data_IF_072601955356
#
_entry.id   IF_072601955356
#
_cell.length_a   1.000
_cell.length_b   1.000
_cell.length_c   1.000
_cell.angle_alpha   90.00
_cell.angle_beta   90.00
_cell.angle_gamma   90.00
#
_symmetry.space_group_name_H-M   'P 1'
#
loop_
_entity.id
_entity.type
_entity.pdbx_description
1 polymer ?
#
# COMPACT_ATOMS: atom_id res chain seq x y z
N UNK A 1 43.68 20.87 -41.35
CA UNK A 1 42.55 21.82 -40.43
C UNK A 1 41.33 20.63 -40.56
N UNK A 2 41.88 19.12 -39.33
CA UNK A 2 41.12 18.29 -39.12
C UNK A 2 40.95 18.30 -37.35
N UNK A 3 41.59 18.86 -36.38
CA UNK A 3 41.59 18.76 -34.96
C UNK A 3 39.95 19.54 -34.48
N UNK A 4 39.30 20.29 -35.11
CA UNK A 4 38.20 20.76 -34.29
C UNK A 4 36.98 19.91 -34.69
N UNK A 5 37.02 19.47 -35.50
CA UNK A 5 36.00 18.35 -35.67
C UNK A 5 35.97 17.01 -34.68
N UNK A 6 36.60 16.77 -34.35
CA UNK A 6 36.96 15.19 -33.06
C UNK A 6 36.37 16.23 -31.76
N UNK A 7 36.80 17.15 -31.51
CA UNK A 7 36.65 18.00 -30.60
C UNK A 7 35.24 18.08 -29.85
N UNK A 8 34.12 18.82 -30.79
CA UNK A 8 32.83 18.81 -31.35
C UNK A 8 32.24 17.53 -30.67
N UNK A 9 32.83 16.75 -31.88
CA UNK A 9 32.04 15.51 -31.67
C UNK A 9 32.14 14.89 -30.31
N UNK A 10 33.21 14.81 -29.74
CA UNK A 10 33.29 14.03 -28.52
C UNK A 10 32.90 14.92 -27.44
N UNK A 11 32.55 16.79 -27.30
CA UNK A 11 31.51 17.38 -26.38
C UNK A 11 29.95 16.65 -26.85
N UNK A 12 29.69 16.38 -27.64
CA UNK A 12 28.38 16.09 -28.55
C UNK A 12 28.11 14.89 -27.77
N UNK A 13 29.09 13.94 -28.08
CA UNK A 13 28.78 12.46 -27.46
C UNK A 13 29.05 12.71 -25.55
N UNK A 14 29.83 13.44 -25.32
CA UNK A 14 29.86 13.58 -23.71
C UNK A 14 28.37 14.35 -23.43
N UNK A 15 28.21 15.41 -24.03
CA UNK A 15 26.53 15.78 -23.45
C UNK A 15 25.52 14.97 -24.00
N UNK A 16 25.03 13.98 -24.65
CA UNK A 16 24.31 12.86 -25.09
C UNK A 16 24.41 12.36 -23.84
N UNK A 17 25.17 11.00 -23.61
CA UNK A 17 26.21 10.48 -22.32
C UNK A 17 25.45 11.14 -20.98
N UNK A 18 25.87 12.27 -20.98
CA UNK A 18 25.08 12.97 -19.61
C UNK A 18 24.05 12.54 -19.46
N UNK A 19 23.31 13.25 -20.79
CA UNK A 19 21.73 13.67 -20.76
C UNK A 19 21.59 12.03 -20.74
N UNK A 20 22.12 10.91 -21.03
CA UNK A 20 20.96 9.96 -20.71
C UNK A 20 21.60 9.24 -19.52
N UNK A 21 22.52 9.28 -18.63
CA UNK A 21 22.51 9.01 -17.13
C UNK A 21 21.82 9.86 -16.50
N UNK A 22 21.48 11.18 -16.87
CA UNK A 22 20.59 12.23 -15.65
C UNK A 22 18.62 11.17 -16.09
N UNK A 23 18.68 11.01 -17.51
CA UNK A 23 17.72 10.81 -17.44
C UNK A 23 17.32 9.11 -16.63
N UNK A 24 18.23 8.32 -17.16
CA UNK A 24 17.94 6.94 -16.73
C UNK A 24 18.23 7.16 -15.06
N UNK A 25 19.32 7.96 -14.18
CA UNK A 25 18.74 8.25 -12.58
C UNK A 25 17.57 8.81 -12.64
N UNK A 26 16.76 9.81 -13.09
CA UNK A 26 15.48 10.17 -13.00
C UNK A 26 14.24 9.12 -13.06
N UNK A 27 14.54 8.69 -13.97
CA UNK A 27 13.97 6.69 -14.22
C UNK A 27 13.59 6.10 -13.30
N UNK A 28 15.10 5.64 -12.79
CA UNK A 28 15.31 4.67 -11.47
C UNK A 28 14.95 5.38 -10.47
N UNK A 29 14.92 6.76 -10.25
CA UNK A 29 14.25 7.31 -8.95
C UNK A 29 12.71 7.41 -8.53
N UNK A 30 12.16 7.37 -9.94
CA UNK A 30 10.91 7.80 -9.38
C UNK A 30 10.13 6.10 -10.00
N UNK A 31 10.80 5.39 -10.92
CA UNK A 31 9.95 4.15 -10.77
C UNK A 31 10.56 3.07 -10.13
N UNK A 32 11.78 3.00 -9.70
CA UNK A 32 12.36 1.55 -8.91
C UNK A 32 13.27 2.16 -7.13
N UNK A 33 13.46 3.17 -6.99
CA UNK A 33 13.90 3.45 -6.19
C UNK A 33 13.08 2.95 -4.67
N UNK A 34 13.62 2.34 -3.56
CA UNK A 34 12.63 1.69 -2.72
C UNK A 34 13.23 2.58 -1.31
N UNK A 35 12.08 2.73 -1.00
CA UNK A 35 12.91 3.91 0.72
C UNK A 35 12.58 2.50 2.05
N UNK A 36 13.05 3.38 2.97
CA UNK A 36 12.77 3.05 4.39
C UNK A 36 11.70 3.57 4.95
N UNK A 37 10.88 2.84 5.66
CA UNK A 37 9.41 3.18 6.72
C UNK A 37 10.37 3.95 7.14
N UNK A 38 8.96 4.72 8.21
CA UNK A 38 9.25 6.00 9.23
C UNK A 38 10.20 4.58 10.38
N UNK A 39 11.08 5.19 11.27
CA UNK A 39 11.29 4.16 12.20
C UNK A 39 10.60 3.97 12.84
N UNK A 40 9.35 4.74 13.59
CA UNK A 40 8.21 4.32 14.69
C UNK A 40 8.02 2.93 14.42
N UNK A 41 7.83 2.78 12.46
CA UNK A 41 7.06 1.24 12.49
C UNK A 41 7.58 0.27 13.09
N UNK A 42 9.10 0.02 12.95
CA UNK A 42 9.91 -0.56 13.69
C UNK A 42 10.71 -0.69 15.10
N UNK A 43 10.06 0.08 15.94
CA UNK A 43 9.99 0.41 16.77
C UNK A 43 9.47 -0.70 18.47
N UNK A 44 8.77 -1.23 17.82
CA UNK A 44 8.25 -2.70 18.46
C UNK A 44 7.30 -3.31 17.65
N UNK A 45 6.87 -4.63 17.58
CA UNK A 45 6.64 -5.87 17.40
C UNK A 45 4.98 -5.37 17.03
N UNK A 46 4.48 -4.97 17.74
CA UNK A 46 2.81 -4.13 17.15
C UNK A 46 3.09 -3.51 16.42
N UNK A 47 3.29 -2.36 15.77
CA UNK A 47 3.61 -1.51 15.12
C UNK A 47 4.33 -1.81 13.32
N UNK A 48 5.21 -2.90 13.54
CA UNK A 48 5.56 -3.82 12.64
C UNK A 48 4.48 -4.41 12.22
N UNK A 49 3.59 -5.03 12.46
CA UNK A 49 2.61 -5.96 12.43
C UNK A 49 1.58 -5.46 11.97
N UNK A 50 0.96 -4.52 12.34
CA UNK A 50 0.05 -3.59 12.07
C UNK A 50 0.28 -2.27 10.96
N UNK A 51 1.48 -1.80 10.89
CA UNK A 51 1.85 -0.95 9.56
C UNK A 51 3.13 -1.28 8.57
N UNK A 52 3.50 -1.96 9.39
CA UNK A 52 4.86 -2.70 8.14
C UNK A 52 4.21 -3.35 6.94
N UNK A 53 5.45 -2.64 5.97
CA UNK A 53 5.71 -3.77 4.67
C UNK A 53 6.16 -4.80 5.20
N UNK A 54 5.53 -5.84 4.09
CA UNK A 54 5.86 -6.96 4.09
C UNK A 54 6.31 -7.40 2.85
N UNK A 55 6.74 -6.23 2.06
CA UNK A 55 6.99 -6.21 0.28
C UNK A 55 6.70 -6.28 -0.29
N UNK A 56 5.15 -6.36 -0.34
CA UNK A 56 4.33 -6.53 -0.93
C UNK A 56 4.37 -5.67 -2.58
N UNK A 57 4.46 -4.50 -1.68
CA UNK A 57 4.80 -3.08 -2.63
C UNK A 57 5.55 -3.39 -3.82
N UNK A 58 6.62 -4.39 -3.81
CA UNK A 58 7.26 -5.09 -5.20
C UNK A 58 6.65 -4.97 -5.94
N UNK A 59 5.60 -6.22 -5.94
CA UNK A 59 4.95 -6.95 -6.95
C UNK A 59 3.22 -6.50 -7.01
N UNK A 60 2.65 -6.22 -5.98
CA UNK A 60 1.45 -5.60 -5.85
C UNK A 60 1.14 -3.86 -5.05
N UNK A 61 0.38 -3.44 -5.27
CA UNK A 61 0.02 -2.45 -4.28
C UNK A 61 -0.51 -1.36 -5.02
N UNK A 62 -1.32 -0.56 -4.23
CA UNK A 62 -1.84 0.81 -5.23
C UNK A 62 -1.27 2.17 -5.11
N UNK A 63 -1.07 3.14 -6.26
CA UNK A 63 0.16 4.30 -5.81
C UNK A 63 -1.13 5.27 -4.44
N UNK A 64 -0.22 5.78 -4.11
CA UNK A 64 -0.80 6.25 -2.43
C UNK A 64 -1.99 7.39 -2.98
N UNK A 65 -1.58 7.68 -3.95
CA UNK A 65 -2.62 9.27 -4.31
C UNK A 65 -3.96 8.32 -5.29
N UNK A 66 -3.98 7.55 -5.67
CA UNK A 66 -5.15 6.78 -6.56
C UNK A 66 -5.77 6.19 -5.01
N UNK A 67 -5.12 5.49 -4.39
CA UNK A 67 -5.94 5.09 -2.84
C UNK A 67 -6.59 5.34 -2.32
N UNK A 68 -5.89 6.97 -1.97
CA UNK A 68 -6.73 8.18 -0.94
C UNK A 68 -7.96 8.55 -1.78
N UNK A 69 -7.92 8.71 -3.00
CA UNK A 69 -9.06 9.58 -4.00
C UNK A 69 -10.57 8.68 -4.22
N UNK A 70 -10.06 7.30 -4.39
CA UNK A 70 -11.23 6.07 -4.79
C UNK A 70 -12.43 6.37 -3.77
N UNK A 71 -12.60 6.45 -2.53
CA UNK A 71 -14.07 6.31 -1.34
C UNK A 71 -14.28 7.81 -1.44
N UNK A 72 -13.36 8.90 -2.78
CA UNK A 72 -14.40 10.33 -2.28
C UNK A 72 -15.04 10.25 -3.88
N UNK A 73 -14.18 9.23 -4.75
CA UNK A 73 -14.73 9.45 -6.81
C UNK A 73 -16.00 8.62 -6.57
N UNK A 74 -16.02 7.37 -5.39
CA UNK A 74 -17.04 6.16 -5.66
C UNK A 74 -17.62 5.67 -4.66
N UNK A 75 -18.11 6.78 -3.70
CA UNK A 75 -18.64 6.87 -2.56
C UNK A 75 -19.87 5.09 -2.38
N UNK A 76 -20.37 5.53 -3.98
CA UNK A 76 -21.32 4.34 -3.93
C UNK A 76 -20.99 2.78 -4.05
N UNK A 77 -19.93 2.58 -4.14
CA UNK A 77 -19.57 1.32 -4.02
C UNK A 77 -18.79 0.70 -2.92
N UNK A 78 -19.08 1.89 -1.85
CA UNK A 78 -19.14 1.19 -0.44
C UNK A 78 -20.28 0.90 0.44
N UNK A 79 -20.30 0.02 1.20
CA UNK A 79 -21.30 -0.18 2.19
C UNK A 79 -21.83 0.90 3.00
N UNK A 80 -21.47 1.77 3.14
CA UNK A 80 -21.62 2.96 3.78
C UNK A 80 -20.91 4.29 3.38
N UNK A 81 -20.85 5.04 4.58
CA UNK A 81 -20.22 6.44 4.52
C UNK A 81 -18.80 6.38 5.61
N UNK A 82 -18.16 7.40 5.36
CA UNK A 82 -16.63 7.11 6.17
C UNK A 82 -15.48 6.30 5.10
N UNK A 83 -15.98 5.79 3.70
CA UNK A 83 -14.63 5.39 2.96
C UNK A 83 -14.38 3.98 3.26
N UNK A 84 -12.84 3.54 3.42
CA UNK A 84 -12.63 2.53 3.71
C UNK A 84 -12.77 2.38 5.29
N UNK A 85 -13.26 3.03 6.15
CA UNK A 85 -13.82 2.46 7.38
C UNK A 85 -14.79 2.05 7.74
N UNK A 86 -16.39 2.16 6.27
CA UNK A 86 -17.44 1.12 5.89
C UNK A 86 -17.07 -0.01 5.84
N UNK A 87 -15.40 -0.11 5.30
CA UNK A 87 -15.27 -2.01 4.95
C UNK A 87 -14.62 -2.27 6.72
N UNK A 88 -14.82 -2.02 7.27
CA UNK A 88 -14.07 -2.62 9.07
C UNK A 88 -12.56 -2.10 9.16
N UNK A 89 -12.13 -0.79 8.34
CA UNK A 89 -10.54 -1.03 8.59
C UNK A 89 -11.17 0.29 9.43
N UNK A 90 -9.87 0.00 10.49
CA UNK A 90 -9.74 0.82 11.95
C UNK A 90 -8.49 1.41 11.59
N UNK A 91 -8.78 2.86 12.09
CA UNK A 91 -6.97 3.89 12.60
C UNK A 91 -7.23 4.15 13.98
N UNK A 92 -5.73 4.21 14.29
CA UNK A 92 -5.71 4.53 15.28
C UNK A 92 -5.30 6.09 15.85
N UNK A 93 -5.35 6.54 16.61
CA UNK A 93 -5.43 8.20 16.46
C UNK A 93 -4.28 8.38 16.23
N UNK A 94 -4.17 9.82 15.28
CA UNK A 94 -3.32 10.21 14.75
C UNK A 94 -2.26 9.77 13.73
N UNK A 95 -2.65 8.46 13.06
CA UNK A 95 -2.31 7.74 12.12
C UNK A 95 -2.75 7.71 11.03
N UNK A 96 -1.97 7.85 10.01
CA UNK A 96 -2.58 8.49 8.30
C UNK A 96 -3.30 7.10 8.26
N UNK A 97 -2.63 6.08 8.24
CA UNK A 97 -3.02 4.40 7.36
C UNK A 97 -4.00 3.63 8.08
N UNK A 98 -5.07 2.70 7.96
CA UNK A 98 -5.24 2.51 8.48
C UNK A 98 -4.52 1.28 8.95
N UNK A 99 -4.65 -0.01 9.99
CA UNK A 99 -4.71 -0.73 10.19
C UNK A 99 -4.80 -2.16 8.99
N UNK A 100 -3.45 -2.50 8.75
CA UNK A 100 -3.76 -3.85 8.07
C UNK A 100 -3.11 -3.15 6.55
N UNK A 101 -2.68 -1.74 6.62
CA UNK A 101 -2.10 -1.33 5.18
C UNK A 101 -0.30 -1.24 5.39
N UNK A 102 0.40 -1.18 4.84
CA UNK A 102 1.44 -0.71 4.59
C UNK A 102 1.61 0.82 3.68
N UNK A 103 1.82 1.73 3.91
CA UNK A 103 2.46 2.73 2.91
C UNK A 103 3.88 3.10 3.03
N UNK A 104 4.96 2.28 2.19
CA UNK A 104 6.14 2.43 1.34
C UNK A 104 6.57 3.14 -0.06
N UNK A 105 7.76 3.70 -0.29
CA UNK A 105 8.30 4.31 -1.31
C UNK A 105 8.69 2.93 -2.07
N UNK A 106 8.36 2.94 -3.40
CA UNK A 106 8.66 1.43 -4.25
C UNK A 106 8.63 2.02 -5.55
N UNK A 107 9.88 3.04 -6.18
CA UNK A 107 9.56 3.97 -7.20
C UNK A 107 8.51 5.02 -6.80
N UNK A 108 7.39 4.77 -6.67
CA UNK A 108 6.24 5.95 -5.96
C UNK A 108 5.80 5.34 -4.76
N UNK A 109 5.04 6.25 -4.02
CA UNK A 109 3.96 5.68 -2.84
C UNK A 109 3.38 4.94 -3.30
N UNK A 110 3.34 3.89 -2.86
CA UNK A 110 2.54 2.73 -2.58
C UNK A 110 1.80 2.16 -1.40
N UNK A 111 -0.07 2.13 -1.42
CA UNK A 111 -0.18 1.46 0.05
C UNK A 111 -0.81 -0.63 -0.65
N UNK A 112 -0.05 -1.29 0.14
CA UNK A 112 -0.12 -2.27 -0.15
C UNK A 112 -1.26 -3.20 1.27
N UNK A 113 -1.44 -4.35 1.29
CA UNK A 113 -2.05 -5.11 2.39
C UNK A 113 -0.38 -5.76 3.07
N UNK A 114 -0.73 -5.89 4.59
CA UNK A 114 0.26 -6.77 5.50
C UNK A 114 -1.01 -7.58 6.10
N UNK A 115 -0.13 -8.35 7.11
CA UNK A 115 -0.46 -9.32 7.92
C UNK A 115 -1.62 -8.63 8.94
N UNK A 116 -1.92 -7.74 9.13
CA UNK A 116 -2.96 -7.33 10.09
C UNK A 116 -4.04 -7.21 8.98
N UNK A 117 -4.37 -6.52 8.19
CA UNK A 117 -4.96 -6.94 6.77
C UNK A 117 -6.18 -7.90 7.24
N UNK A 118 -5.87 -9.17 7.47
CA UNK A 118 -6.94 -10.00 8.08
C UNK A 118 -6.30 -10.48 9.03
N UNK A 119 -5.92 -10.39 10.01
CA UNK A 119 -5.71 -10.98 11.30
C UNK A 119 -5.36 -9.84 12.72
N UNK A 120 -5.59 -8.32 12.34
CA UNK A 120 -6.11 -7.67 13.44
C UNK A 120 -7.61 -7.29 13.08
N UNK A 121 -8.04 -7.00 14.85
CA UNK A 121 -9.47 -6.74 14.98
C UNK A 121 -9.34 -5.39 15.67
N UNK A 122 -10.49 -4.67 15.79
CA UNK A 122 -10.71 -3.58 16.94
C UNK A 122 -12.43 -3.65 17.43
N UNK A 123 -12.42 -2.85 18.50
CA UNK A 123 -13.29 -2.80 19.47
C UNK A 123 -14.07 -1.81 19.47
N UNK A 124 -14.98 -1.36 19.40
CA UNK A 124 -15.70 0.38 19.61
C UNK A 124 -15.39 0.86 20.87
N UNK A 125 -15.07 1.92 21.17
CA UNK A 125 -14.95 2.45 22.33
C UNK A 125 -16.32 3.77 22.33
N UNK A 126 -17.33 3.07 21.27
CA UNK A 126 -18.30 4.32 21.74
C UNK A 126 -18.38 5.45 20.24
N UNK A 127 -19.29 6.00 20.01
CA UNK A 127 -19.69 6.90 18.37
C UNK A 127 -18.05 7.80 18.81
N UNK A 128 -17.85 8.45 19.95
CA UNK A 128 -17.03 9.73 19.88
C UNK A 128 -15.34 9.22 19.82
N UNK A 129 -15.20 7.89 20.28
CA UNK A 129 -13.67 7.63 20.24
C UNK A 129 -13.17 6.89 19.33
N UNK A 130 -12.09 6.83 19.11
CA UNK A 130 -10.66 5.93 18.41
C UNK A 130 -11.13 4.59 18.68
N UNK A 131 -11.18 3.56 17.94
CA UNK A 131 -11.63 2.11 18.41
C UNK A 131 -10.33 1.39 19.25
N UNK A 132 -10.48 0.89 20.22
CA UNK A 132 -9.12 -0.37 20.52
C UNK A 132 -8.58 -1.35 19.36
N UNK A 133 -7.63 -0.72 19.03
CA UNK A 133 -6.98 -1.95 17.93
C UNK A 133 -6.43 -2.94 18.66
N UNK A 134 -6.57 -4.77 18.38
CA UNK A 134 -5.50 -5.58 18.28
C UNK A 134 -4.88 -5.94 17.26
N UNK A 135 -3.67 -6.38 17.38
CA UNK A 135 -2.54 -7.34 16.19
C UNK A 135 -3.05 -8.40 16.05
N UNK A 136 -3.95 -9.27 17.07
CA UNK A 136 -3.98 -10.13 16.55
C UNK A 136 -5.38 -10.74 17.62
N UNK A 137 -6.38 -11.69 16.93
CA UNK A 137 -6.88 -12.03 18.08
C UNK A 137 -8.45 -13.02 17.44
N UNK A 138 -9.27 -13.48 18.04
CA UNK A 138 -10.56 -14.33 17.75
C UNK A 138 -11.21 -13.04 17.32
N UNK A 139 -11.25 -12.35 15.52
CA UNK A 139 -12.25 -11.49 15.40
C UNK A 139 -11.38 -10.92 14.07
N UNK A 140 -12.14 -10.71 12.98
CA UNK A 140 -12.20 -9.73 11.65
C UNK A 140 -12.93 -9.31 11.57
N UNK A 141 -12.73 -7.41 11.81
CA UNK A 141 -13.75 -6.44 11.07
C UNK A 141 -13.14 -6.05 9.52
N UNK A 142 -12.41 -6.11 9.09
CA UNK A 142 -11.94 -6.33 7.66
C UNK A 142 -12.87 -7.07 6.65
N UNK A 143 -13.30 -6.03 6.07
CA UNK A 143 -14.22 -6.67 4.72
C UNK A 143 -13.58 -7.02 3.41
N UNK A 144 -12.26 -7.94 3.48
CA UNK A 144 -10.95 -7.96 2.68
C UNK A 144 -11.61 -8.20 0.92
N UNK A 145 -12.91 -9.18 0.81
CA UNK A 145 -13.37 -9.49 -0.28
C UNK A 145 -14.64 -7.95 -0.74
N UNK A 146 -15.46 -7.52 0.31
CA UNK A 146 -15.65 -6.27 -0.24
C UNK A 146 -14.98 -4.87 -1.11
N UNK A 147 -13.72 -5.01 -0.34
CA UNK A 147 -13.05 -4.24 -0.56
C UNK A 147 -12.45 -4.67 -2.39
N UNK A 148 -11.58 -5.92 -2.41
CA UNK A 148 -11.31 -6.41 -3.77
C UNK A 148 -12.54 -5.89 -4.81
N UNK A 149 -13.86 -6.39 -3.99
CA UNK A 149 -14.72 -5.96 -4.85
C UNK A 149 -15.24 -4.66 -5.59
N UNK A 150 -14.88 -3.54 -4.40
CA UNK A 150 -14.73 -2.21 -4.20
C UNK A 150 -14.15 -1.83 -5.71
N UNK A 151 -12.94 -2.52 -5.51
CA UNK A 151 -11.65 -1.65 -6.53
C UNK A 151 -12.27 -2.08 -8.05
N UNK A 152 -12.71 -3.56 -8.00
CA UNK A 152 -12.66 -3.85 -9.11
C UNK A 152 -14.12 -3.19 -9.78
N UNK A 153 -15.12 -2.80 -8.91
CA UNK A 153 -16.08 -1.63 -9.46
C UNK A 153 -15.81 0.14 -9.55
N UNK A 154 -14.40 0.20 -8.83
CA UNK A 154 -14.59 1.30 -9.47
C UNK A 154 -13.54 1.14 -10.71
N UNK A 155 -12.60 0.31 -11.38
CA UNK A 155 -12.32 0.21 -12.45
C UNK A 155 -13.26 0.34 -13.52
N UNK A 156 -14.23 -0.59 -13.63
CA UNK A 156 -15.40 -1.34 -14.57
C UNK A 156 -15.93 0.55 -14.64
N UNK A 157 -15.93 1.47 -14.03
CA UNK A 157 -17.01 2.85 -13.85
C UNK A 157 -15.80 4.00 -14.81
N UNK A 158 -16.35 4.36 -15.82
CA UNK A 158 -15.66 5.35 -16.78
C UNK A 158 -15.33 6.64 -16.44
N UNK A 159 -15.68 7.00 -14.89
CA UNK A 159 -15.07 7.85 -14.00
C UNK A 159 -13.77 7.47 -13.91
N UNK A 160 -13.20 6.22 -14.02
CA UNK A 160 -11.63 6.11 -13.31
C UNK A 160 -10.81 5.99 -14.64
N UNK A 161 -10.69 6.91 -14.69
CA UNK A 161 -9.90 8.12 -15.55
C UNK A 161 -8.69 9.15 -15.16
N UNK A 162 -7.86 9.18 -16.01
CA UNK A 162 -6.72 10.40 -15.81
C UNK A 162 -7.16 11.88 -15.42
N UNK A 163 -8.06 12.13 -16.40
CA UNK A 163 -8.60 13.20 -15.66
C UNK A 163 -9.20 13.58 -14.62
N UNK A 164 -10.61 13.16 -14.23
CA UNK A 164 -10.99 12.95 -12.95
C UNK A 164 -10.35 12.38 -11.43
N UNK A 165 -9.19 11.99 -11.85
CA UNK A 165 -8.51 11.23 -10.43
C UNK A 165 -7.46 11.98 -10.20
N UNK A 166 -6.84 13.21 -11.47
CA UNK A 166 -5.76 13.87 -10.95
C UNK A 166 -6.53 14.89 -10.72
N UNK A 167 -7.85 15.61 -10.98
CA UNK A 167 -8.35 16.57 -10.58
C UNK A 167 -8.57 16.04 -8.57
N UNK A 168 -9.21 15.33 -8.40
CA UNK A 168 -9.36 14.94 -7.01
C UNK A 168 -7.99 15.01 -6.40
N UNK A 169 -6.92 14.30 -6.79
CA UNK A 169 -5.61 14.10 -6.49
C UNK A 169 -4.79 15.54 -6.46
N UNK A 170 -5.27 16.57 -7.11
CA UNK A 170 -4.72 18.11 -6.80
C UNK A 170 -5.58 18.88 -5.45
N UNK A 171 -6.43 18.41 -5.33
CA UNK A 171 -7.20 18.67 -3.85
C UNK A 171 -6.14 18.06 -3.06
N UNK A 172 -5.82 17.29 -2.84
CA UNK A 172 -4.81 16.52 -1.67
C UNK A 172 -3.52 16.83 -1.75
N UNK A 173 -2.60 17.17 -3.00
CA UNK A 173 -1.20 17.52 -3.15
C UNK A 173 -1.29 18.03 -4.56
N UNK A 174 -0.46 18.44 -4.26
CA UNK A 174 0.57 19.47 -6.00
C UNK A 174 1.42 18.19 -6.60
N UNK A 175 1.27 17.65 -7.05
CA UNK A 175 2.36 16.95 -8.07
C UNK A 175 3.07 17.77 -8.89
N UNK A 176 3.78 17.30 -9.06
CA UNK A 176 5.04 17.83 -10.09
C UNK A 176 4.84 17.71 -11.72
N UNK A 177 4.79 18.25 -12.32
CA UNK A 177 4.47 18.10 -14.25
C UNK A 177 4.79 16.79 -14.46
N UNK A 178 5.81 16.25 -14.31
CA UNK A 178 6.51 15.27 -14.41
C UNK A 178 5.51 13.74 -13.94
N UNK A 179 5.29 14.07 -12.51
CA UNK A 179 4.13 13.04 -11.89
C UNK A 179 3.05 13.18 -12.45
N UNK A 180 2.68 14.48 -12.76
CA UNK A 180 1.12 14.46 -13.24
C UNK A 180 1.50 13.19 -14.61
N UNK A 181 2.61 13.51 -15.56
CA UNK A 181 2.38 12.60 -17.12
C UNK A 181 2.73 11.29 -16.24
N UNK A 182 3.85 11.13 -15.50
CA UNK A 182 3.34 9.48 -14.82
C UNK A 182 2.17 8.64 -14.01
N UNK A 183 1.30 9.31 -13.67
CA UNK A 183 -0.26 9.44 -13.61
C UNK A 183 -0.82 9.06 -14.07
N UNK A 184 -0.99 9.85 -14.95
CA UNK A 184 -1.57 9.72 -16.34
C UNK A 184 -1.60 8.34 -17.23
N UNK A 185 -0.27 8.65 -17.34
CA UNK A 185 -0.09 8.02 -19.03
C UNK A 185 0.34 6.46 -18.59
N UNK A 186 0.84 6.27 -16.82
CA UNK A 186 1.32 5.03 -16.89
C UNK A 186 0.31 4.15 -15.33
N UNK A 187 0.22 5.63 -14.12
CA UNK A 187 -0.06 4.32 -13.30
C UNK A 187 -1.70 4.42 -13.09
N UNK A 188 -2.35 5.38 -13.32
CA UNK A 188 -3.72 5.45 -13.56
C UNK A 188 -4.10 4.39 -14.48
N UNK A 189 -3.73 3.95 -15.62
CA UNK A 189 -4.22 3.40 -16.51
C UNK A 189 -3.72 1.69 -16.30
N UNK A 190 -2.52 1.65 -15.49
CA UNK A 190 -1.99 0.36 -14.85
C UNK A 190 -2.84 -0.15 -13.63
N UNK A 191 -3.35 0.42 -12.84
CA UNK A 191 -3.68 0.49 -12.05
C UNK A 191 -5.13 -0.06 -11.89
N UNK A 192 -5.85 1.05 -12.97
CA UNK A 192 -7.08 0.31 -13.95
C UNK A 192 -7.39 -1.29 -14.30
N UNK A 193 -5.96 -1.47 -15.25
CA UNK A 193 -5.70 -2.87 -15.33
C UNK A 193 -5.64 -4.04 -14.81
N UNK A 194 -4.72 -3.99 -13.39
CA UNK A 194 -4.69 -4.39 -12.57
C UNK A 194 -5.92 -4.94 -11.84
N UNK A 195 -7.04 -3.59 -11.07
CA UNK A 195 -7.97 -3.82 -10.75
C UNK A 195 -9.08 -4.99 -11.72
N UNK A 196 -8.78 -5.03 -12.87
CA UNK A 196 -10.07 -5.27 -14.40
C UNK A 196 -9.25 -6.60 -14.14
N UNK A 197 -8.02 -7.36 -13.80
CA UNK A 197 -7.61 -8.24 -14.61
C UNK A 197 -7.27 -9.75 -13.23
N UNK A 198 -6.36 -8.74 -12.28
CA UNK A 198 -5.89 -9.66 -10.97
C UNK A 198 -6.66 -9.65 -9.69
N UNK A 199 -7.09 -10.59 -9.03
CA UNK A 199 -6.77 -10.66 -7.61
C UNK A 199 -5.89 -10.32 -6.75
N UNK A 200 -4.79 -10.26 -7.10
CA UNK A 200 -3.54 -9.76 -6.19
C UNK A 200 -3.47 -8.50 -7.06
N UNK A 201 -4.14 -7.82 -6.10
CA UNK A 201 -4.21 -5.98 -6.18
C UNK A 201 -3.44 -5.00 -5.38
N UNK A 202 -3.53 -5.91 -3.73
CA UNK A 202 -3.37 -5.04 -2.61
C UNK A 202 -2.42 -6.12 -1.83
N UNK A 203 -2.58 -7.43 -2.16
CA UNK A 203 -1.72 -7.89 -1.46
C UNK A 203 -0.94 -8.65 -2.57
N UNK A 204 0.53 -9.57 -2.07
CA UNK A 204 1.36 -10.58 -3.23
C UNK A 204 0.98 -11.81 -3.37
N UNK A 205 1.72 -12.14 -4.00
CA UNK A 205 0.90 -13.93 -4.24
C UNK A 205 1.81 -14.49 -2.84
N UNK A 206 2.15 -14.21 -2.55
CA UNK A 206 2.66 -14.70 -1.28
C UNK A 206 1.30 -15.15 0.30
N UNK A 207 0.80 -13.81 0.55
CA UNK A 207 0.11 -13.34 0.96
C UNK A 207 -1.39 -14.33 0.32
N UNK A 208 -1.37 -13.90 -0.77
CA UNK A 208 -2.71 -14.50 -1.97
C UNK A 208 -2.62 -16.19 -1.08
N UNK A 209 -1.84 -17.12 -1.23
CA UNK A 209 -1.85 -18.33 -1.10
C UNK A 209 -2.14 -17.97 0.15
N UNK A 210 -1.56 -17.46 1.14
CA UNK A 210 -1.59 -17.64 2.42
C UNK A 210 -3.02 -17.89 3.20
N UNK A 211 -3.94 -16.13 2.48
CA UNK A 211 -5.57 -16.47 2.33
C UNK A 211 -6.21 -17.75 2.12
N UNK A 212 -5.58 -18.50 0.96
CA UNK A 212 -6.44 -19.95 0.43
C UNK A 212 -6.05 -20.98 1.61
N UNK A 213 -4.24 -21.05 1.80
CA UNK A 213 -4.28 -21.98 2.62
C UNK A 213 -3.55 -21.73 3.76
N UNK A 214 -3.39 -20.92 5.39
CA UNK A 214 -3.04 -20.60 6.05
C UNK A 214 -2.26 -21.35 6.66
N UNK A 215 -2.02 -22.75 6.60
CA UNK A 215 -1.31 -23.71 7.35
C UNK A 215 -0.72 -23.84 6.30
N UNK A 216 0.10 -24.33 4.94
CA UNK A 216 0.79 -23.97 4.31
C UNK A 216 2.33 -23.59 3.98
N UNK A 217 1.74 -22.16 4.50
CA UNK A 217 3.06 -21.39 5.00
C UNK A 217 4.18 -21.49 5.36
N UNK A 218 5.57 -22.22 5.54
CA UNK A 218 6.51 -21.66 6.43
C UNK A 218 7.04 -20.30 6.51
N UNK A 219 6.83 -19.63 5.56
CA UNK A 219 7.12 -18.11 4.91
C UNK A 219 6.67 -17.45 5.85
N UNK A 220 5.93 -17.02 6.80
CA UNK A 220 5.28 -16.04 7.58
C UNK A 220 5.64 -16.70 9.55
N UNK A 221 6.36 -17.84 9.47
CA UNK A 221 6.83 -18.18 10.74
C UNK A 221 7.52 -17.38 11.90
N UNK A 222 8.29 -17.04 11.17
CA UNK A 222 9.28 -15.49 12.12
C UNK A 222 8.28 -14.37 12.06
N UNK A 223 7.72 -14.33 11.34
CA UNK A 223 6.58 -12.99 11.57
C UNK A 223 5.94 -13.13 12.92
N UNK A 224 5.40 -14.28 12.91
CA UNK A 224 4.46 -14.71 13.82
C UNK A 224 5.46 -15.24 15.03
N UNK A 225 6.13 -15.43 15.60
CA UNK A 225 7.64 -15.53 16.38
C UNK A 225 8.15 -14.31 17.06
N UNK A 226 8.27 -13.39 16.29
CA UNK A 226 8.82 -12.15 16.24
C UNK A 226 7.25 -11.24 17.41
N UNK A 227 6.26 -11.54 16.58
CA UNK A 227 5.40 -11.07 17.56
C UNK A 227 4.87 -11.44 18.81
N UNK A 228 4.66 -12.91 18.90
CA UNK A 228 4.08 -13.84 20.16
C UNK A 228 5.38 -13.30 21.37
N UNK A 229 6.74 -13.04 20.91
CA UNK A 229 7.94 -12.79 21.77
C UNK A 229 7.81 -11.19 21.92
N UNK A 230 7.10 -10.14 21.21
CA UNK A 230 7.26 -9.16 21.63
C UNK A 230 6.15 -8.09 22.24
N UNK A 231 5.24 -8.81 21.72
CA UNK A 231 4.05 -8.03 22.11
C UNK A 231 4.09 -8.38 24.10
N UNK A 232 3.33 -7.15 25.20
CA UNK A 232 3.59 -7.39 26.30
C UNK A 232 1.59 -6.43 26.97
N UNK A 233 1.73 -7.16 27.82
CA UNK A 233 0.56 -6.73 28.53
C UNK A 233 -0.86 -7.60 27.66
N UNK A 234 -1.90 -7.01 28.01
CA UNK A 234 -3.17 -7.34 27.48
C UNK A 234 -3.11 -7.47 25.78
N UNK A 235 -2.26 -7.03 24.72
CA UNK A 235 -2.30 -7.59 23.68
C UNK A 235 -1.86 -9.46 23.90
N UNK A 236 -0.45 -9.53 24.74
CA UNK A 236 -0.07 -10.71 24.65
C UNK A 236 -1.00 -11.98 25.27
N UNK A 237 -1.91 -11.31 26.27
CA UNK A 237 -2.97 -11.86 26.98
C UNK A 237 -3.80 -12.75 26.25
N UNK A 238 -4.73 -11.21 25.31
CA UNK A 238 -5.33 -11.98 24.42
C UNK A 238 -4.50 -12.82 23.28
N UNK A 239 -3.72 -12.61 22.23
CA UNK A 239 -2.77 -13.65 21.65
C UNK A 239 -3.17 -15.10 22.51
N UNK A 240 -2.30 -15.45 23.60
CA UNK A 240 -2.00 -16.53 24.36
C UNK A 240 -3.34 -17.04 24.16
N UNK A 241 -4.48 -16.22 24.68
CA UNK A 241 -6.22 -17.24 24.51
C UNK A 241 -6.39 -17.40 23.24
N UNK A 242 -6.30 -16.73 22.16
CA UNK A 242 -6.47 -16.96 21.16
C UNK A 242 -5.65 -18.28 20.27
N UNK A 243 -4.64 -18.31 20.81
CA UNK A 243 -3.50 -19.44 20.03
C UNK A 243 -3.94 -20.60 21.28
N UNK A 244 -4.46 -20.83 21.91
CA UNK A 244 -5.43 -21.89 23.15
C UNK A 244 -6.21 -22.58 22.44
N UNK A 245 -7.05 -21.61 21.40
CA UNK A 245 -8.52 -22.26 20.89
C UNK A 245 -7.81 -22.77 19.39
N UNK A 246 -6.69 -22.58 18.94
CA UNK A 246 -6.22 -23.02 17.87
C UNK A 246 -5.85 -24.46 17.59
N UNK A 247 -5.22 -24.58 19.23
CA UNK A 247 -4.62 -26.13 19.65
C UNK A 247 -6.51 -27.35 19.46
#
# INVERSE_FOLDING_TARGET
>A
MTVTHSKKYLLIVGLLLLTGILAGLGIWYKMFRVAAQPAWINANARNSFLYGSVDAEKSAGIPYWIWLTLPRIFPEYLPGPGGYASLGFSWEETLEMPVGFSKRTVGYVRVAGNCALCHAYSTSNGPDAAPTVFAAGPGHTAEVQRLLAFYKQCAQDPRFNADNLLDEISMATKLSVADKLIYRYILIPKTRERFLQSDIVIVDSALWQHSQNPRSGTIFRKHLQDLETGLKGQEKDQLDMYLKTLR
#
